data_IF_076095371223
#
_entry.id   IF_076095371223
#
_cell.length_a   1.000
_cell.length_b   1.000
_cell.length_c   1.000
_cell.angle_alpha   90.00
_cell.angle_beta   90.00
_cell.angle_gamma   90.00
#
_symmetry.space_group_name_H-M   'P 1'
#
loop_
_entity.id
_entity.type
_entity.pdbx_description
1 polymer ?
#
# COMPACT_ATOMS: atom_id res chain seq x y z
N UNK A 1 7.05 11.87 -10.18
CA UNK A 1 6.41 10.59 -9.33
C UNK A 1 6.96 11.29 -8.28
N UNK A 2 5.41 10.88 -7.39
CA UNK A 2 5.34 10.92 -6.06
C UNK A 2 5.47 9.72 -5.21
N UNK A 3 6.13 9.94 -4.13
CA UNK A 3 6.73 8.91 -3.06
C UNK A 3 5.79 9.53 -1.74
N UNK A 4 4.87 8.17 -1.19
CA UNK A 4 4.48 8.49 -0.10
C UNK A 4 5.11 7.56 0.87
N UNK A 5 5.70 7.45 2.14
CA UNK A 5 6.20 6.62 3.36
C UNK A 5 4.76 6.38 4.15
N UNK A 6 4.30 5.48 4.58
CA UNK A 6 3.45 5.23 5.34
C UNK A 6 3.65 4.12 6.64
N UNK A 7 4.21 4.91 7.84
CA UNK A 7 4.96 4.21 9.01
C UNK A 7 3.80 4.44 10.05
N UNK A 8 2.64 4.38 9.85
CA UNK A 8 1.71 4.16 10.94
C UNK A 8 0.55 3.31 10.65
N UNK A 9 0.01 2.38 11.73
CA UNK A 9 -1.14 1.79 11.05
C UNK A 9 -2.03 2.40 10.71
N UNK A 10 -2.58 3.53 11.08
CA UNK A 10 -3.97 4.23 10.67
C UNK A 10 -3.64 4.66 9.47
N UNK A 11 -1.98 5.19 8.86
CA UNK A 11 -2.38 5.35 7.20
C UNK A 11 -2.36 4.65 6.76
N UNK A 12 -2.12 3.45 7.20
CA UNK A 12 -2.12 1.94 6.20
C UNK A 12 -3.58 1.69 6.19
N UNK A 13 -4.46 1.92 7.11
CA UNK A 13 -5.83 1.57 6.98
C UNK A 13 -6.31 2.60 6.04
N UNK A 14 -6.37 3.58 5.88
CA UNK A 14 -6.66 4.43 5.41
C UNK A 14 -5.97 4.72 3.21
N UNK A 15 -5.37 3.71 2.97
CA UNK A 15 -4.60 3.23 2.02
C UNK A 15 -5.28 2.32 1.01
N UNK A 16 -6.33 1.42 2.37
CA UNK A 16 -6.81 0.17 1.71
C UNK A 16 -7.50 0.23 0.70
N UNK A 17 -8.32 0.86 -0.21
CA UNK A 17 -8.95 1.10 -1.46
C UNK A 17 -7.94 0.97 -2.37
N UNK A 18 -7.05 1.96 -2.16
CA UNK A 18 -5.55 2.10 -3.21
C UNK A 18 -4.95 0.61 -3.36
N UNK A 19 -4.89 0.23 -2.22
CA UNK A 19 -3.99 -1.17 -2.32
C UNK A 19 -4.95 -2.43 -2.97
N UNK A 20 -6.33 -2.42 -2.71
CA UNK A 20 -7.12 -3.16 -3.49
C UNK A 20 -7.11 -2.99 -4.98
N UNK A 21 -7.30 -1.39 -5.72
CA UNK A 21 -7.31 -1.27 -6.55
C UNK A 21 -6.21 -1.38 -7.40
N UNK A 22 -4.95 -1.16 -6.77
CA UNK A 22 -3.73 -1.40 -7.62
C UNK A 22 -3.53 -3.31 -7.37
N UNK A 23 -3.63 -3.97 -6.79
CA UNK A 23 -4.35 -5.54 -7.05
C UNK A 23 -4.85 -5.41 -8.23
N UNK A 24 -6.46 -5.08 -8.51
CA UNK A 24 -7.13 -5.51 -9.50
C UNK A 24 -6.43 -4.88 -10.55
N UNK A 25 -5.71 -4.07 -10.47
CA UNK A 25 -4.95 -3.49 -11.94
C UNK A 25 -3.60 -4.48 -12.34
N UNK A 26 -3.08 -4.86 -11.60
CA UNK A 26 -2.28 -5.46 -12.21
C UNK A 26 -2.14 -7.29 -12.46
N UNK A 27 -2.25 -7.97 -13.47
CA UNK A 27 -2.69 -9.09 -13.73
C UNK A 27 -1.39 -10.29 -13.90
N UNK A 28 0.10 -9.56 -13.75
CA UNK A 28 0.90 -9.60 -13.43
C UNK A 28 1.33 -10.36 -11.71
N UNK A 29 0.57 -9.74 -10.85
CA UNK A 29 0.40 -9.80 -9.05
C UNK A 29 0.77 -11.03 -8.80
N UNK A 30 1.81 -12.09 -9.45
CA UNK A 30 1.68 -13.60 -8.90
C UNK A 30 1.88 -13.68 -7.47
N UNK A 31 2.43 -12.68 -6.79
CA UNK A 31 3.32 -12.77 -6.07
C UNK A 31 2.65 -11.56 -4.67
N UNK A 32 1.30 -11.17 -4.10
CA UNK A 32 0.76 -10.39 -3.87
C UNK A 32 0.47 -10.59 -2.09
N UNK A 33 0.72 -9.50 -1.14
CA UNK A 33 0.31 -9.85 -0.24
C UNK A 33 -0.96 -9.41 0.27
N UNK A 34 -1.91 -10.51 0.84
CA UNK A 34 -3.63 -10.12 0.63
C UNK A 34 -3.55 -8.81 1.77
N UNK A 35 -4.20 -7.71 1.69
CA UNK A 35 -4.54 -6.83 2.49
C UNK A 35 -4.74 -7.19 3.90
N UNK A 36 -5.49 -7.99 4.30
CA UNK A 36 -5.86 -8.91 5.44
C UNK A 36 -5.15 -9.14 6.51
N UNK A 37 -3.89 -9.80 5.56
CA UNK A 37 -2.84 -10.80 5.96
C UNK A 37 -1.70 -9.66 6.66
N UNK A 38 -1.10 -8.13 5.85
CA UNK A 38 -0.13 -7.40 6.21
C UNK A 38 -0.78 -6.21 6.96
N UNK A 39 -2.13 -5.81 6.98
CA UNK A 39 -2.57 -5.03 8.31
C UNK A 39 -2.85 -5.93 9.33
N UNK A 40 -2.47 -6.90 9.44
CA UNK A 40 -2.56 -7.64 10.92
C UNK A 40 -1.18 -8.15 11.23
N UNK A 41 -0.63 -8.10 10.10
CA UNK A 41 1.09 -8.62 10.67
C UNK A 41 1.42 -6.78 10.80
N UNK A 42 1.42 -5.94 10.56
CA UNK A 42 2.23 -4.58 10.87
C UNK A 42 1.03 -3.77 11.55
N UNK A 43 -0.07 -4.51 12.48
CA UNK A 43 -0.36 -3.72 13.57
C UNK A 43 0.38 -4.42 14.93
N UNK A 44 1.24 -5.72 14.95
CA UNK A 44 2.05 -5.83 15.83
C UNK A 44 3.74 -5.29 15.97
N UNK A 45 3.80 -4.64 17.03
CA UNK A 45 4.73 -3.39 17.77
C UNK A 45 6.34 -4.27 17.85
N UNK A 46 6.24 -4.77 16.58
CA UNK A 46 7.46 -5.78 17.23
C UNK A 46 8.43 -5.60 15.51
N UNK A 47 8.63 -4.04 15.22
CA UNK A 47 9.55 -3.48 13.92
C UNK A 47 9.20 -2.03 13.48
N UNK A 48 10.07 -1.67 13.21
CA UNK A 48 9.84 -0.19 12.40
C UNK A 48 9.64 -0.92 10.91
N UNK A 49 8.37 -0.46 10.06
CA UNK A 49 8.48 -0.96 8.99
C UNK A 49 7.97 0.51 8.30
N UNK A 50 8.29 0.47 6.84
CA UNK A 50 7.33 1.53 6.32
C UNK A 50 6.80 0.98 4.77
N UNK A 51 5.49 1.33 4.38
CA UNK A 51 5.38 1.06 2.94
C UNK A 51 5.18 2.23 1.68
N UNK A 52 6.34 1.98 1.02
CA UNK A 52 5.64 2.98 -0.24
C UNK A 52 5.32 2.65 -1.06
N UNK A 53 4.23 4.29 -1.39
CA UNK A 53 3.55 4.42 -2.15
C UNK A 53 3.83 5.00 -3.39
N UNK A 54 3.94 4.38 -4.64
CA UNK A 54 4.21 5.66 -5.69
C UNK A 54 2.74 5.82 -6.66
N UNK A 55 2.70 7.37 -6.55
CA UNK A 55 1.80 7.32 -7.93
C UNK A 55 2.60 8.62 -8.67
N UNK A 56 1.57 8.48 -9.98
CA UNK A 56 2.24 9.78 -10.99
C UNK A 56 1.86 10.70 -10.61
N UNK A 57 2.77 12.02 -10.57
CA UNK A 57 2.56 13.10 -10.18
C UNK A 57 1.21 14.05 -10.73
N UNK A 58 0.63 13.23 -11.95
CA UNK A 58 -0.49 14.44 -12.62
C UNK A 58 -1.86 13.63 -12.50
N UNK A 59 -2.00 13.23 -11.34
CA UNK A 59 -3.48 12.88 -11.03
C UNK A 59 -3.66 12.24 -9.75
N UNK A 60 -4.77 13.27 -8.86
CA UNK A 60 -4.90 13.43 -7.29
C UNK A 60 -4.97 12.33 -6.54
N UNK A 61 -5.89 11.64 -7.14
CA UNK A 61 -6.32 9.90 -6.56
C UNK A 61 -5.98 8.53 -6.83
N UNK A 62 -4.99 8.39 -7.54
CA UNK A 62 -4.78 7.30 -8.03
C UNK A 62 -3.25 6.63 -8.01
N UNK A 63 -2.94 5.39 -6.94
CA UNK A 63 -1.80 5.07 -6.53
C UNK A 63 -1.87 3.71 -7.62
N UNK A 64 -0.38 4.05 -8.18
CA UNK A 64 0.16 2.50 -9.11
C UNK A 64 0.64 1.57 -8.56
N UNK A 65 1.78 1.62 -7.08
CA UNK A 65 2.17 0.15 -7.10
C UNK A 65 2.46 0.82 -5.55
N UNK A 66 2.73 -0.49 -4.75
CA UNK A 66 3.14 -0.42 -3.14
C UNK A 66 4.37 -1.30 -3.25
N UNK A 67 5.46 -0.83 -2.60
CA UNK A 67 6.86 -1.65 -2.04
C UNK A 67 6.95 -1.83 -0.68
#
# INVERSE_FOLDING_TARGET
MRIDIIDTHQELLDIRENWEAVYASDPEAQFFLSWTWISNWLDGDRSQWFVLAAAPTTLPTMWRSFL
#
